data_IF_771935211347
#
_entry.id   IF_771935211347
#
_cell.length_a   1.000
_cell.length_b   1.000
_cell.length_c   1.000
_cell.angle_alpha   90.00
_cell.angle_beta   90.00
_cell.angle_gamma   90.00
#
_symmetry.space_group_name_H-M   'P 1'
#
loop_
_entity.id
_entity.type
_entity.pdbx_description
1 polymer ?
#
# COMPACT_ATOMS: atom_id res chain seq x y z
N UNK A 1 30.85 30.72 -34.39
CA UNK A 1 30.15 29.32 -34.68
C UNK A 1 30.61 28.18 -34.07
N UNK A 2 31.07 27.71 -33.75
CA UNK A 2 31.55 26.78 -32.68
C UNK A 2 30.90 26.78 -31.17
N UNK A 3 30.85 27.89 -30.69
CA UNK A 3 30.07 27.81 -29.18
C UNK A 3 29.14 27.85 -29.41
N UNK A 4 27.95 27.98 -30.57
CA UNK A 4 26.62 28.02 -30.41
C UNK A 4 26.34 26.53 -30.83
N UNK A 5 26.82 26.30 -31.40
CA UNK A 5 26.69 24.28 -31.50
C UNK A 5 26.62 23.84 -30.00
N UNK A 6 28.02 24.09 -29.28
CA UNK A 6 28.48 23.53 -27.63
C UNK A 6 27.07 23.46 -26.97
N UNK A 7 26.73 25.03 -27.00
CA UNK A 7 25.63 25.66 -25.82
C UNK A 7 24.04 24.97 -26.28
N UNK A 8 23.65 24.81 -28.01
CA UNK A 8 22.71 23.88 -27.73
C UNK A 8 22.44 22.55 -27.66
N UNK A 9 24.18 21.90 -27.29
CA UNK A 9 23.98 20.37 -27.46
C UNK A 9 24.15 20.10 -26.00
N UNK A 10 24.63 21.00 -25.23
CA UNK A 10 24.44 21.24 -23.89
C UNK A 10 23.33 21.59 -23.27
N UNK A 11 22.12 22.19 -23.65
CA UNK A 11 20.80 22.26 -23.79
C UNK A 11 19.83 20.73 -23.58
N UNK A 12 20.37 20.57 -25.14
CA UNK A 12 19.72 19.70 -25.19
C UNK A 12 19.65 18.25 -24.70
N UNK A 13 21.08 17.81 -23.82
CA UNK A 13 21.69 16.89 -23.18
C UNK A 13 21.01 17.23 -21.38
N UNK A 14 20.98 18.40 -21.09
CA UNK A 14 20.11 18.84 -20.02
C UNK A 14 18.75 18.57 -19.82
N UNK A 15 17.82 18.54 -21.26
CA UNK A 15 16.65 18.17 -21.17
C UNK A 15 16.54 16.94 -21.40
N UNK A 16 17.68 16.04 -21.97
CA UNK A 16 17.66 14.42 -21.81
C UNK A 16 17.98 13.47 -20.82
N UNK A 17 18.58 14.31 -19.50
CA UNK A 17 19.11 14.37 -18.08
C UNK A 17 18.01 14.05 -17.01
N UNK A 18 16.48 14.56 -17.25
CA UNK A 18 15.58 13.74 -16.39
C UNK A 18 15.62 12.35 -15.95
N UNK A 19 16.25 11.93 -15.54
CA UNK A 19 15.83 10.59 -15.04
C UNK A 19 15.04 10.65 -13.82
N UNK A 20 13.89 10.03 -14.33
CA UNK A 20 12.62 9.91 -13.33
C UNK A 20 12.97 9.63 -12.17
N UNK A 21 13.16 9.23 -10.95
CA UNK A 21 13.12 8.94 -9.98
C UNK A 21 12.07 8.21 -9.19
N UNK A 22 11.72 6.91 -9.47
CA UNK A 22 10.85 5.82 -8.29
C UNK A 22 10.85 6.56 -7.29
N UNK A 23 10.01 7.05 -6.07
CA UNK A 23 9.90 6.94 -4.97
C UNK A 23 9.97 5.78 -4.02
N UNK A 24 11.14 5.92 -2.75
CA UNK A 24 10.93 4.42 -2.11
C UNK A 24 10.06 4.69 -0.92
N UNK A 25 9.32 4.08 -0.67
CA UNK A 25 8.40 4.01 1.13
C UNK A 25 9.50 3.23 1.96
N UNK A 26 9.87 3.65 3.18
CA UNK A 26 10.66 3.25 4.00
C UNK A 26 10.33 2.76 5.21
N UNK A 27 10.47 1.88 6.20
CA UNK A 27 9.84 1.58 7.38
C UNK A 27 9.48 2.28 8.28
N UNK A 28 10.27 3.33 8.78
CA UNK A 28 9.73 4.61 9.29
C UNK A 28 8.31 5.67 9.26
N UNK A 29 7.79 5.43 7.59
CA UNK A 29 7.21 6.73 6.91
C UNK A 29 5.72 5.33 7.15
N UNK A 30 5.91 4.01 6.67
CA UNK A 30 4.81 3.35 7.52
C UNK A 30 4.37 2.83 8.76
N UNK A 31 5.37 2.72 9.88
CA UNK A 31 5.62 2.74 11.54
C UNK A 31 4.47 3.84 12.12
N UNK A 32 5.26 4.91 11.40
CA UNK A 32 4.88 6.25 12.10
C UNK A 32 3.14 6.79 11.27
N UNK A 33 2.67 6.01 10.40
CA UNK A 33 1.18 6.47 10.11
C UNK A 33 0.47 5.22 10.51
N UNK A 34 -0.36 5.65 10.39
CA UNK A 34 -1.86 5.00 10.39
C UNK A 34 -3.15 5.20 9.60
N UNK A 35 -2.77 5.64 8.41
CA UNK A 35 -3.08 5.69 7.06
C UNK A 35 -3.04 4.47 6.21
N UNK A 36 -3.85 4.15 5.13
CA UNK A 36 -4.19 3.32 4.02
C UNK A 36 -4.02 4.13 3.30
N UNK A 37 -2.73 3.13 2.13
CA UNK A 37 -1.86 3.67 1.44
C UNK A 37 -2.88 3.28 0.46
N UNK A 38 -2.99 3.90 -1.00
CA UNK A 38 -4.39 3.24 -2.02
C UNK A 38 -3.48 4.00 -3.22
N UNK A 39 -3.59 3.76 -4.16
CA UNK A 39 -3.78 4.38 -5.60
C UNK A 39 -4.49 3.94 -6.84
N UNK A 40 -5.05 5.03 -7.70
CA UNK A 40 -5.94 4.45 -9.04
C UNK A 40 -5.42 3.65 -9.64
N UNK A 41 -5.85 2.80 -10.02
CA UNK A 41 -5.59 2.00 -11.30
C UNK A 41 -5.80 2.70 -12.52
N UNK A 42 -5.45 2.47 -13.92
CA UNK A 42 -6.22 2.54 -15.66
C UNK A 42 -7.29 3.23 -15.63
N UNK A 43 -7.85 2.36 -14.83
CA UNK A 43 -9.58 2.39 -14.55
C UNK A 43 -10.17 3.10 -13.97
N UNK A 44 -9.25 4.14 -13.08
CA UNK A 44 -9.77 4.70 -12.13
C UNK A 44 -9.78 4.17 -10.74
N UNK A 45 -10.21 2.86 -10.42
CA UNK A 45 -10.30 2.00 -9.55
C UNK A 45 -9.11 2.35 -8.34
N UNK A 46 -9.74 2.46 -7.28
CA UNK A 46 -8.66 2.26 -6.08
C UNK A 46 -8.02 0.92 -5.56
N UNK A 47 -6.67 0.51 -5.79
CA UNK A 47 -6.24 -0.56 -5.30
C UNK A 47 -4.99 -0.21 -4.04
N UNK A 48 -4.99 -0.91 -3.38
CA UNK A 48 -4.36 -0.87 -2.22
C UNK A 48 -2.45 -1.13 -2.83
N UNK A 49 -1.48 0.02 -2.13
CA UNK A 49 -0.19 -0.01 -2.16
C UNK A 49 0.57 -0.95 -1.80
N UNK A 50 0.68 -2.15 -2.84
CA UNK A 50 1.86 -3.46 -2.47
C UNK A 50 2.82 -3.09 -2.33
N UNK A 51 3.58 -2.59 -3.40
CA UNK A 51 4.77 -1.68 -3.24
C UNK A 51 5.62 -0.85 -2.66
N UNK A 52 6.81 -1.17 -2.22
CA UNK A 52 7.92 -0.26 -1.40
C UNK A 52 8.01 1.14 -2.63
N UNK A 53 8.47 0.57 -3.86
CA UNK A 53 8.61 1.60 -5.08
C UNK A 53 7.23 1.74 -5.74
N UNK A 54 7.30 3.30 -5.61
CA UNK A 54 6.53 3.92 -6.45
C UNK A 54 6.82 4.70 -7.35
N UNK A 55 6.38 4.16 -8.65
CA UNK A 55 6.76 4.94 -9.71
C UNK A 55 6.53 6.59 -9.95
N UNK A 56 7.20 7.25 -10.76
CA UNK A 56 7.22 8.72 -10.82
C UNK A 56 5.86 9.22 -11.46
N UNK A 57 5.33 9.75 -11.01
CA UNK A 57 4.26 10.98 -11.39
C UNK A 57 2.93 10.01 -10.76
N UNK A 58 2.86 8.78 -10.45
CA UNK A 58 1.54 8.49 -9.59
C UNK A 58 1.25 9.11 -8.30
N UNK A 59 0.25 9.69 -7.83
CA UNK A 59 -0.50 10.16 -6.76
C UNK A 59 -0.96 8.39 -6.05
N UNK A 60 -0.29 8.90 -4.77
CA UNK A 60 -0.87 8.15 -3.87
C UNK A 60 -2.04 8.53 -3.04
N UNK A 61 -3.38 7.75 -2.82
CA UNK A 61 -4.58 8.35 -1.74
C UNK A 61 -4.09 7.90 -0.77
N UNK A 62 -4.06 8.34 0.65
CA UNK A 62 -3.78 8.02 1.74
C UNK A 62 -5.04 8.28 2.88
N UNK A 63 -6.07 7.32 3.32
CA UNK A 63 -6.98 7.63 3.89
C UNK A 63 -6.77 7.58 5.17
N UNK A 64 -7.40 8.05 5.44
CA UNK A 64 -7.41 7.94 7.28
C UNK A 64 -9.07 7.41 7.66
N UNK A 65 -10.24 7.80 7.19
CA UNK A 65 -11.63 7.51 7.46
C UNK A 65 -12.16 8.21 6.39
N UNK A 66 -13.26 7.49 5.72
CA UNK A 66 -14.58 8.31 5.15
C UNK A 66 -13.56 9.09 4.03
N UNK A 67 -13.89 10.28 3.61
CA UNK A 67 -13.47 11.22 2.78
C UNK A 67 -12.11 11.86 3.19
N UNK A 68 -11.88 11.28 4.48
CA UNK A 68 -10.05 11.95 4.99
C UNK A 68 -9.32 11.45 4.39
N UNK A 69 -8.93 12.25 2.65
CA UNK A 69 -7.68 11.57 2.12
C UNK A 69 -6.40 12.88 1.88
N UNK A 70 -5.40 12.28 1.78
CA UNK A 70 -4.48 13.30 1.31
C UNK A 70 -3.89 12.78 0.15
N UNK A 71 -3.17 13.63 -0.79
CA UNK A 71 -2.66 13.24 -1.98
C UNK A 71 -1.60 13.30 -1.78
N UNK A 72 -0.59 12.37 -2.35
CA UNK A 72 0.98 12.15 -2.33
C UNK A 72 1.45 12.16 -3.54
N UNK A 73 2.06 12.94 -4.45
CA UNK A 73 2.44 12.64 -5.86
C UNK A 73 4.21 12.26 -5.48
N UNK A 74 4.36 10.79 -6.25
CA UNK A 74 6.05 10.96 -6.31
C UNK A 74 6.29 11.63 -7.71
N UNK A 75 7.44 12.61 -7.43
CA UNK A 75 7.77 13.45 -8.26
C UNK A 75 8.96 13.25 -9.02
N UNK A 76 9.41 13.55 -10.42
CA UNK A 76 9.98 13.17 -11.34
C UNK A 76 11.56 12.76 -10.46
N UNK A 77 11.98 14.09 -9.34
CA UNK A 77 13.10 14.07 -8.41
C UNK A 77 13.15 12.65 -7.28
N UNK A 78 12.48 11.41 -7.23
CA UNK A 78 12.19 10.53 -6.83
C UNK A 78 11.86 11.05 -5.21
N UNK A 79 11.20 12.45 -5.13
CA UNK A 79 10.55 12.72 -3.63
C UNK A 79 9.43 12.79 -3.51
N UNK A 80 8.52 12.22 -2.50
CA UNK A 80 7.00 13.00 -2.55
C UNK A 80 6.84 14.35 -2.24
N UNK A 81 5.54 15.04 -2.89
CA UNK A 81 5.20 16.35 -2.55
C UNK A 81 4.91 16.71 -1.26
N UNK A 82 4.36 15.53 -0.25
CA UNK A 82 4.61 16.18 1.53
C UNK A 82 5.57 15.44 2.49
N UNK A 83 5.51 15.83 3.65
CA UNK A 83 6.49 14.89 4.27
C UNK A 83 5.63 13.83 5.19
N UNK A 84 6.32 12.92 5.49
CA UNK A 84 5.92 11.40 6.08
C UNK A 84 6.38 11.69 7.69
N UNK A 85 6.03 11.20 9.12
CA UNK A 85 4.92 10.80 8.72
C UNK A 85 3.74 11.18 9.24
N UNK A 86 2.11 10.93 8.62
CA UNK A 86 1.07 11.41 8.91
C UNK A 86 0.27 10.61 9.66
N UNK A 87 0.22 11.10 10.87
CA UNK A 87 -0.57 10.10 11.74
C UNK A 87 -2.13 10.78 11.80
N UNK A 88 -3.20 10.08 11.92
CA UNK A 88 -4.59 10.58 12.05
C UNK A 88 -5.17 9.71 13.00
N UNK A 89 -6.26 10.92 13.73
CA UNK A 89 -6.91 10.71 14.87
C UNK A 89 -8.15 9.91 15.12
N UNK A 90 -8.35 9.17 13.79
CA UNK A 90 -9.89 8.27 13.52
C UNK A 90 -9.41 6.95 12.37
N UNK A 91 -8.43 6.45 12.49
CA UNK A 91 -7.76 5.19 11.79
C UNK A 91 -9.22 4.32 11.30
N UNK A 92 -9.23 4.21 10.05
CA UNK A 92 -10.17 3.22 8.74
C UNK A 92 -10.35 1.80 9.84
N UNK A 93 -11.23 1.45 10.34
CA UNK A 93 -11.46 -0.21 10.76
C UNK A 93 -11.37 -1.36 9.55
N UNK A 94 -10.85 -2.19 9.52
CA UNK A 94 -11.54 -2.83 8.70
C UNK A 94 -12.68 -3.70 8.55
N UNK A 95 -13.59 -4.24 7.81
CA UNK A 95 -14.45 -5.00 8.16
C UNK A 95 -14.50 -6.28 7.19
N UNK A 96 -15.18 -6.97 8.35
CA UNK A 96 -15.57 -8.48 7.52
C UNK A 96 -16.74 -8.58 6.29
N UNK A 97 -16.86 -9.18 5.33
CA UNK A 97 -17.73 -9.63 4.60
C UNK A 97 -17.60 -11.02 4.59
N UNK A 98 -18.71 -11.57 4.42
CA UNK A 98 -18.90 -12.87 4.18
C UNK A 98 -18.67 -13.44 2.18
N UNK A 99 -17.84 -14.40 2.56
CA UNK A 99 -17.35 -14.91 0.52
C UNK A 99 -17.68 -16.31 0.69
N UNK A 100 -17.95 -16.47 -0.46
CA UNK A 100 -18.64 -17.87 -0.79
C UNK A 100 -16.89 -18.85 -0.88
N UNK A 101 -16.34 -19.25 -0.19
CA UNK A 101 -15.30 -20.55 -0.49
C UNK A 101 -15.88 -22.25 -0.19
N UNK A 102 -15.56 -23.68 -0.90
CA UNK A 102 -15.74 -24.57 -0.84
C UNK A 102 -14.70 -25.07 -0.17
N UNK A 103 -13.37 -24.62 0.46
CA UNK A 103 -12.26 -25.67 1.42
C UNK A 103 -12.86 -25.05 2.82
N UNK A 104 -13.59 -23.75 2.73
CA UNK A 104 -13.55 -23.81 4.32
C UNK A 104 -15.15 -24.48 4.88
N UNK A 105 -14.97 -25.06 5.74
CA UNK A 105 -15.97 -26.07 6.98
C UNK A 105 -16.37 -25.03 7.48
N UNK A 106 -16.44 -23.68 7.55
CA UNK A 106 -17.00 -22.75 8.47
C UNK A 106 -17.39 -21.37 7.19
N UNK A 107 -17.91 -20.30 8.25
CA UNK A 107 -17.86 -18.90 7.27
C UNK A 107 -16.79 -18.66 6.57
N UNK A 108 -16.72 -18.23 5.10
CA UNK A 108 -14.97 -17.49 5.08
C UNK A 108 -15.81 -15.98 4.95
N UNK A 109 -14.83 -15.59 5.88
CA UNK A 109 -14.82 -13.72 5.36
C UNK A 109 -13.94 -13.14 4.94
N UNK A 110 -13.86 -12.22 4.03
CA UNK A 110 -13.08 -10.97 3.45
C UNK A 110 -12.73 -9.95 4.45
N UNK A 111 -11.64 -9.76 4.72
CA UNK A 111 -11.40 -8.97 5.77
C UNK A 111 -10.69 -7.55 4.63
N UNK A 112 -11.09 -6.68 4.71
CA UNK A 112 -10.37 -5.68 4.20
C UNK A 112 -11.60 -4.13 4.59
N UNK A 113 -10.83 -3.15 3.77
CA UNK A 113 -11.03 -1.54 3.82
C UNK A 113 -12.51 -1.19 2.66
N UNK A 114 -13.31 -0.78 2.77
CA UNK A 114 -14.86 -0.06 2.74
C UNK A 114 -13.95 1.39 2.14
N UNK A 115 -13.64 1.92 0.70
CA UNK A 115 -12.80 2.77 0.31
C UNK A 115 -13.73 2.90 -1.13
N UNK A 116 -14.94 4.13 -1.54
CA UNK A 116 -15.43 4.42 -2.10
C UNK A 116 -16.31 3.34 -3.19
N UNK A 117 -16.88 2.71 -2.26
CA UNK A 117 -18.36 1.60 -2.58
C UNK A 117 -17.29 0.31 -2.89
N UNK A 118 -15.58 0.41 -2.85
CA UNK A 118 -15.27 -0.78 -3.25
C UNK A 118 -14.29 -1.59 -2.22
N UNK A 119 -14.85 -2.97 -2.16
CA UNK A 119 -13.93 -3.51 -0.82
C UNK A 119 -12.45 -4.08 -1.08
N UNK A 120 -11.41 -3.30 -0.64
CA UNK A 120 -9.94 -3.74 -0.53
C UNK A 120 -9.56 -4.85 0.18
N UNK A 121 -9.32 -6.00 -0.18
CA UNK A 121 -9.22 -7.32 0.52
C UNK A 121 -7.64 -6.73 1.12
N UNK A 122 -7.69 -7.39 2.11
CA UNK A 122 -6.25 -7.74 3.37
C UNK A 122 -6.33 -9.09 3.22
N UNK A 123 -6.79 -9.66 3.51
CA UNK A 123 -6.53 -11.04 3.75
C UNK A 123 -8.15 -11.77 4.30
N UNK A 124 -7.68 -13.07 3.62
CA UNK A 124 -9.27 -14.34 4.84
C UNK A 124 -9.33 -14.93 5.44
N UNK A 125 -10.32 -15.27 6.07
CA UNK A 125 -10.41 -15.98 7.31
C UNK A 125 -11.36 -17.05 7.61
N UNK A 126 -11.37 -18.38 7.30
CA UNK A 126 -12.29 -18.82 7.88
C UNK A 126 -12.64 -19.02 9.26
N UNK A 127 -14.10 -18.67 9.41
CA UNK A 127 -14.45 -18.63 10.57
C UNK A 127 -15.55 -20.07 10.96
N UNK A 128 -15.19 -20.55 12.53
CA UNK A 128 -16.22 -21.66 13.03
C UNK A 128 -17.06 -20.63 13.88
N UNK A 129 -18.36 -20.15 13.39
CA UNK A 129 -19.46 -19.44 14.45
C UNK A 129 -19.65 -20.82 15.13
N UNK A 130 -20.23 -21.99 15.39
CA UNK A 130 -20.50 -22.69 16.05
C UNK A 130 -19.55 -22.76 17.19
N UNK A 131 -17.95 -23.15 17.11
CA UNK A 131 -17.10 -22.99 18.17
C UNK A 131 -16.54 -21.54 18.31
N UNK A 132 -16.73 -20.55 18.07
CA UNK A 132 -16.70 -19.04 17.92
C UNK A 132 -14.66 -19.22 18.08
N UNK A 133 -14.48 -20.19 16.60
CA UNK A 133 -13.15 -20.01 16.33
C UNK A 133 -12.65 -19.63 15.05
N UNK A 134 -11.09 -19.07 14.75
CA UNK A 134 -10.96 -18.87 13.51
C UNK A 134 -10.46 -20.42 13.08
N UNK A 135 -10.42 -21.50 12.08
CA UNK A 135 -10.10 -22.36 11.57
C UNK A 135 -8.66 -22.03 10.75
N UNK A 136 -8.60 -21.02 9.87
CA UNK A 136 -7.42 -20.75 9.42
C UNK A 136 -7.57 -18.91 8.70
N UNK A 137 -6.44 -18.57 8.56
CA UNK A 137 -6.45 -17.34 7.71
C UNK A 137 -5.64 -17.49 6.52
N UNK A 138 -5.66 -16.61 5.48
CA UNK A 138 -5.12 -16.89 4.13
C UNK A 138 -4.74 -15.37 3.67
N UNK A 139 -3.46 -14.98 3.70
CA UNK A 139 -3.10 -13.98 2.94
C UNK A 139 -2.21 -13.59 2.04
N UNK A 140 -2.31 -12.80 1.08
CA UNK A 140 -1.04 -12.66 0.09
C UNK A 140 0.32 -11.79 0.81
N UNK A 141 1.46 -12.57 0.78
CA UNK A 141 2.63 -11.88 1.17
C UNK A 141 3.28 -10.82 -0.13
N UNK A 142 3.38 -9.80 0.31
CA UNK A 142 4.78 -8.77 -0.46
C UNK A 142 5.51 -8.49 -0.47
N UNK A 143 7.01 -8.88 -1.26
CA UNK A 143 7.71 -8.70 -0.29
C UNK A 143 8.37 -7.24 -0.16
N UNK A 144 9.32 -6.93 1.09
CA UNK A 144 9.45 -5.61 1.16
C UNK A 144 11.02 -5.36 1.80
N UNK A 145 11.93 -4.21 1.39
CA UNK A 145 13.61 -4.78 2.08
C UNK A 145 13.50 -4.30 2.78
N UNK A 146 12.58 -3.66 3.59
CA UNK A 146 12.10 -2.90 4.69
C UNK A 146 12.07 -4.16 5.98
N UNK A 147 11.14 -5.55 5.64
CA UNK A 147 10.88 -6.29 6.52
C UNK A 147 11.99 -7.58 6.64
N UNK A 148 12.40 -7.31 7.48
CA UNK A 148 13.59 -8.79 7.43
C UNK A 148 12.77 -9.16 7.82
N UNK A 149 12.80 -11.17 6.61
CA UNK A 149 12.27 -12.32 6.89
C UNK A 149 12.74 -13.29 8.41
N UNK A 150 13.84 -12.92 9.10
CA UNK A 150 14.32 -13.24 10.38
C UNK A 150 12.94 -13.10 11.64
N UNK A 151 12.14 -12.25 11.30
CA UNK A 151 10.86 -11.88 12.34
C UNK A 151 9.37 -12.71 11.73
N UNK A 152 10.18 -14.03 10.76
CA UNK A 152 8.66 -14.78 10.52
C UNK A 152 9.01 -16.18 10.99
N UNK A 153 8.64 -16.50 12.33
CA UNK A 153 8.81 -17.75 13.40
C UNK A 153 7.38 -18.48 12.40
N UNK A 154 7.95 -19.74 12.26
CA UNK A 154 7.24 -20.75 11.55
C UNK A 154 5.17 -20.72 12.02
N UNK A 155 4.66 -19.69 12.02
CA UNK A 155 3.57 -19.61 12.40
C UNK A 155 2.91 -18.85 11.66
N UNK A 156 2.55 -19.66 10.45
CA UNK A 156 0.87 -19.69 9.45
C UNK A 156 -0.31 -19.44 10.48
N UNK A 157 -0.19 -19.44 11.64
CA UNK A 157 -1.01 -19.04 12.81
C UNK A 157 -0.68 -18.08 13.49
N UNK A 158 -0.25 -16.51 13.16
CA UNK A 158 0.30 -16.02 13.86
C UNK A 158 -0.50 -14.65 14.15
N UNK A 159 -1.30 -14.35 14.77
CA UNK A 159 -1.74 -13.17 15.82
C UNK A 159 -2.38 -12.26 15.48
N UNK A 160 -4.15 -12.40 15.50
CA UNK A 160 -4.34 -10.88 15.33
C UNK A 160 -4.54 -10.05 16.44
N UNK A 161 -3.20 -9.66 16.20
CA UNK A 161 -2.85 -8.44 17.63
C UNK A 161 -1.35 -7.72 16.83
N UNK A 162 -1.57 -6.45 16.07
CA UNK A 162 -0.13 -5.62 15.99
C UNK A 162 0.49 -6.23 15.02
N UNK A 163 0.88 -5.27 13.76
CA UNK A 163 1.74 -4.84 12.81
C UNK A 163 2.57 -6.19 12.33
N UNK A 164 1.80 -6.92 11.55
CA UNK A 164 2.14 -7.05 10.17
C UNK A 164 1.49 -6.57 9.05
N UNK A 165 2.76 -5.84 8.76
CA UNK A 165 2.03 -4.67 8.05
C UNK A 165 1.80 -4.95 6.65
N UNK A 166 0.03 -5.46 6.78
CA UNK A 166 -0.64 -5.48 5.68
C UNK A 166 -1.39 -4.03 5.11
N UNK A 167 -0.59 -3.11 4.59
CA UNK A 167 -1.31 -2.98 3.66
C UNK A 167 -2.03 -3.15 2.15
#
# INVERSE_FOLDING_TARGET
MKIFFLIQFIVLLTFALSIKGDCQIYSNMVEGTNRIFTYRDEAGAYQLLRTETVPSGLTLHMFCHGGDVIEYQCQDNGQFTTPFPMRCSKPMVANAKPVRDNECAGQMYSIGHQINGAHLELFRSCYDARNGRVLYAESDVYYKSYCEMSSVPSLAISKITGAVLMI
#
